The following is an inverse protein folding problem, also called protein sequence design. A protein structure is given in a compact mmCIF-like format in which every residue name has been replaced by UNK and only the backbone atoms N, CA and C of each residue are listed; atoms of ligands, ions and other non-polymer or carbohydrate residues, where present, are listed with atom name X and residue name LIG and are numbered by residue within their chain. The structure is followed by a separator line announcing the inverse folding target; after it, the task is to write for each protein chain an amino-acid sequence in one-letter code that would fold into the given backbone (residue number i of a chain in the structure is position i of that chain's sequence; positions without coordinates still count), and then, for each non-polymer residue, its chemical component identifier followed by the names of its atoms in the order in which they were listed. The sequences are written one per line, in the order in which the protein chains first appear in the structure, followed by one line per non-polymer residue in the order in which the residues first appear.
data_IF_738374573604
#
_entry.id   IF_738374573604
#
_cell.length_a   1.000
_cell.length_b   1.000
_cell.length_c   1.000
_cell.angle_alpha   90.00
_cell.angle_beta   90.00
_cell.angle_gamma   90.00
#
_symmetry.space_group_name_H-M   'P 1'
#
loop_
_entity.id
_entity.type
_entity.pdbx_description
1 polymer ?
#
# COMPACT_ATOMS: atom_id res chain seq x y z
N UNK A 1 0.69 -25.83 2.83
CA UNK A 1 1.12 -25.11 3.93
C UNK A 1 0.47 -23.66 3.57
N UNK A 2 -0.13 -23.34 4.72
CA UNK A 2 -0.98 -22.39 5.32
C UNK A 2 0.10 -21.19 5.64
N UNK A 3 0.27 -20.13 4.61
CA UNK A 3 0.86 -19.15 4.62
C UNK A 3 0.47 -18.60 5.49
N UNK A 4 1.33 -17.74 6.84
CA UNK A 4 0.95 -17.03 7.85
C UNK A 4 1.05 -16.08 7.12
N UNK A 5 -0.06 -14.99 7.42
CA UNK A 5 0.14 -13.53 7.38
C UNK A 5 1.47 -12.99 7.77
N UNK A 6 2.15 -13.25 8.91
CA UNK A 6 3.51 -12.62 8.94
C UNK A 6 4.49 -13.61 8.40
N UNK A 7 4.54 -14.22 7.29
CA UNK A 7 5.64 -14.94 6.85
C UNK A 7 6.61 -13.85 6.34
N UNK A 8 7.74 -14.42 6.51
CA UNK A 8 8.81 -13.27 6.02
C UNK A 8 8.83 -13.05 4.40
N UNK A 9 8.49 -13.97 3.30
CA UNK A 9 8.01 -13.93 2.04
C UNK A 9 6.60 -13.04 1.66
N UNK A 10 5.96 -13.06 2.50
CA UNK A 10 4.69 -11.79 2.20
C UNK A 10 5.35 -10.22 3.01
N UNK A 11 6.24 -10.36 4.13
CA UNK A 11 7.06 -8.75 3.86
C UNK A 11 7.73 -8.27 2.95
N UNK A 12 8.43 -9.06 3.05
CA UNK A 12 9.35 -9.28 1.78
C UNK A 12 9.45 -8.73 0.34
N UNK A 13 8.02 -9.35 -0.35
CA UNK A 13 7.23 -8.91 -1.41
C UNK A 13 7.10 -7.75 -1.27
N UNK A 14 6.20 -7.50 -0.23
CA UNK A 14 5.35 -6.17 -0.06
C UNK A 14 6.51 -5.31 0.12
N UNK A 15 7.61 -5.08 0.59
CA UNK A 15 8.69 -3.84 0.69
C UNK A 15 9.31 -4.01 -0.55
N UNK A 16 9.73 -4.87 -1.42
CA UNK A 16 10.02 -4.62 -3.04
C UNK A 16 9.02 -4.43 -3.48
N UNK A 17 7.48 -4.34 -3.54
CA UNK A 17 6.43 -3.70 -4.17
C UNK A 17 6.44 -2.52 -3.58
N UNK A 18 6.45 -2.19 -2.39
CA UNK A 18 6.61 -0.48 -2.13
C UNK A 18 7.48 0.01 -2.58
N UNK A 19 8.62 -0.24 -2.53
CA UNK A 19 10.15 0.61 -3.14
C UNK A 19 9.66 1.03 -4.71
N UNK A 20 8.93 -0.02 -5.21
CA UNK A 20 8.57 0.33 -7.06
C UNK A 20 7.62 1.01 -6.92
N UNK A 21 6.21 1.34 -6.05
CA UNK A 21 5.84 2.07 -5.78
C UNK A 21 5.95 3.51 -5.81
N UNK A 22 7.03 3.91 -4.89
CA UNK A 22 7.19 4.93 -4.01
C UNK A 22 8.39 5.53 -4.97
N UNK A 23 8.56 4.89 -6.42
CA UNK A 23 9.32 5.67 -7.06
C UNK A 23 8.28 6.68 -7.91
N UNK A 24 8.59 7.99 -8.08
CA UNK A 24 7.94 9.42 -8.97
C UNK A 24 7.35 8.60 -10.50
N UNK A 25 8.27 7.59 -11.30
CA UNK A 25 7.97 7.04 -12.51
C UNK A 25 6.88 6.14 -12.68
N UNK A 26 6.33 5.43 -11.05
CA UNK A 26 5.28 4.41 -11.35
C UNK A 26 4.01 5.15 -10.70
N UNK A 27 3.98 6.67 -10.36
CA UNK A 27 2.67 7.50 -9.60
C UNK A 27 1.91 6.58 -10.54
N UNK A 28 0.24 6.84 -10.14
CA UNK A 28 -0.65 6.74 -10.94
C UNK A 28 -1.09 8.48 -11.07
N UNK A 29 -2.21 8.84 -11.83
CA UNK A 29 -3.35 9.72 -11.82
C UNK A 29 -4.38 8.95 -10.62
N UNK A 30 -5.08 9.90 -9.70
CA UNK A 30 -5.92 9.07 -8.53
C UNK A 30 -7.45 8.67 -10.09
N UNK A 31 -7.76 7.48 -9.51
CA UNK A 31 -8.92 7.13 -9.78
C UNK A 31 -8.78 5.98 -10.50
N UNK A 32 -7.48 5.87 -10.96
CA UNK A 32 -6.85 5.10 -12.39
C UNK A 32 -6.92 3.34 -12.00
N UNK A 33 -7.19 2.75 -12.82
CA UNK A 33 -7.32 1.11 -12.52
C UNK A 33 -5.74 0.32 -11.77
N UNK A 34 -6.19 0.38 -10.55
CA UNK A 34 -4.81 0.21 -9.26
C UNK A 34 -4.83 -1.41 -9.56
N UNK A 35 -5.22 -1.99 -10.15
CA UNK A 35 -5.20 -3.87 -10.23
C UNK A 35 -4.11 -4.48 -11.58
N UNK A 36 -3.37 -3.56 -11.87
CA UNK A 36 -2.11 -3.90 -12.86
C UNK A 36 -0.82 -5.28 -11.87
N UNK A 37 -0.93 -6.02 -12.72
CA UNK A 37 0.59 -6.97 -12.28
C UNK A 37 1.65 -6.21 -11.49
N UNK A 38 1.94 -4.89 -11.92
CA UNK A 38 3.15 -3.76 -11.76
C UNK A 38 3.31 -3.91 -10.10
N UNK A 39 1.68 -2.88 -9.67
CA UNK A 39 1.35 -2.79 -8.34
C UNK A 39 0.86 -3.77 -7.53
N UNK A 40 0.57 -5.29 -7.68
CA UNK A 40 0.18 -6.09 -6.84
C UNK A 40 1.21 -7.28 -7.18
N UNK A 41 0.83 -7.93 -5.85
CA UNK A 41 1.94 -8.97 -5.33
C UNK A 41 1.24 -10.01 -4.71
N UNK A 42 1.41 -11.59 -5.10
CA UNK A 42 0.66 -12.40 -4.62
C UNK A 42 1.48 -13.44 -4.03
N UNK A 43 1.89 -13.64 -2.83
CA UNK A 43 2.44 -14.38 -1.74
C UNK A 43 1.80 -15.48 -1.00
N UNK A 44 1.23 -16.45 -1.55
CA UNK A 44 0.53 -17.80 -0.90
C UNK A 44 -0.95 -17.02 -1.11
N UNK A 45 -1.63 -16.97 -0.38
CA UNK A 45 -2.77 -16.35 -0.15
C UNK A 45 -3.29 -14.98 0.14
N UNK A 46 -1.94 -14.09 0.17
CA UNK A 46 -1.82 -12.80 0.81
C UNK A 46 -1.85 -12.47 -0.82
N UNK A 47 -2.77 -11.02 -1.01
CA UNK A 47 -2.90 -10.25 -2.18
C UNK A 47 -2.14 -8.64 -1.71
N UNK A 48 -1.40 -8.10 -1.70
CA UNK A 48 -0.84 -6.90 -1.62
C UNK A 48 -0.69 -6.17 -2.83
N UNK A 49 -1.39 -4.82 -2.36
CA UNK A 49 -1.55 -4.06 -3.94
C UNK A 49 -0.47 -2.36 -3.25
N UNK A 50 0.36 -1.68 -3.96
CA UNK A 50 0.95 -0.63 -2.88
C UNK A 50 0.79 0.28 -4.47
N UNK A 51 0.57 1.67 -4.38
CA UNK A 51 0.46 2.93 -5.12
C UNK A 51 0.69 4.44 -4.55
N UNK A 52 1.32 4.94 -5.37
CA UNK A 52 1.35 6.23 -4.64
C UNK A 52 0.68 6.68 -6.10
N UNK A 53 -1.43 7.55 -5.32
CA UNK A 53 -2.24 8.21 -6.54
C UNK A 53 -1.36 9.72 -6.50
N UNK A 54 -1.62 10.43 -7.29
CA UNK A 54 -1.54 11.90 -7.46
C UNK A 54 -2.69 12.24 -8.25
N UNK A 55 -3.56 13.67 -6.79
CA UNK A 55 -4.66 13.64 -7.40
C UNK A 55 -4.49 15.24 -8.22
N UNK A 56 -5.76 15.74 -9.07
CA UNK A 56 -5.61 16.83 -9.94
C UNK A 56 -5.20 17.78 -9.05
N UNK A 57 -5.46 18.25 -7.92
CA UNK A 57 -4.56 19.19 -6.56
C UNK A 57 -3.43 18.86 -6.92
N UNK A 58 -2.67 17.96 -7.18
CA UNK A 58 -0.96 17.11 -7.80
C UNK A 58 -0.61 17.06 -6.09
N UNK A 59 -1.53 16.74 -5.25
CA UNK A 59 -1.52 15.61 -3.66
C UNK A 59 -0.94 14.41 -4.17
N UNK A 60 -0.47 13.63 -3.01
CA UNK A 60 0.03 12.91 -3.46
C UNK A 60 -0.34 11.44 -2.14
N UNK A 61 -0.91 10.21 -2.43
CA UNK A 61 -1.40 10.05 -1.34
C UNK A 61 -1.14 8.44 -2.03
N UNK A 62 -0.04 8.04 -0.78
CA UNK A 62 0.37 6.52 -0.59
C UNK A 62 -0.83 6.01 -0.09
N UNK A 63 -0.68 4.58 -1.25
CA UNK A 63 -2.09 3.00 -0.57
C UNK A 63 -1.27 1.84 -0.63
N UNK A 64 -1.95 1.49 0.14
CA UNK A 64 -1.40 0.22 0.44
C UNK A 64 -2.78 -0.96 1.03
N UNK A 65 -3.04 -1.70 0.16
CA UNK A 65 -3.52 -2.89 0.37
C UNK A 65 -3.48 -4.17 0.32
N UNK A 66 -4.36 -4.96 1.32
CA UNK A 66 -4.55 -6.36 1.47
C UNK A 66 -5.84 -7.07 1.14
N UNK A 67 -5.48 -8.35 1.44
CA UNK A 67 -6.50 -9.19 0.66
C UNK A 67 -5.81 -10.69 1.06
N UNK A 68 -6.81 -11.40 2.12
CA UNK A 68 -6.75 -12.47 1.94
C UNK A 68 -7.79 -13.39 2.46
N UNK A 69 -7.85 -14.90 2.93
CA UNK A 69 -8.73 -15.20 3.50
C UNK A 69 -8.67 -14.86 4.95
N UNK A 70 -9.73 -14.47 5.67
CA UNK A 70 -9.48 -14.40 7.18
C UNK A 70 -8.74 -12.96 8.10
N UNK A 71 -8.28 -12.29 6.76
CA UNK A 71 -7.95 -10.85 7.08
C UNK A 71 -8.71 -10.40 7.44
N UNK A 72 -8.28 -9.74 9.04
CA UNK A 72 -9.04 -8.51 9.71
C UNK A 72 -8.25 -7.08 9.87
N UNK A 73 -8.84 -5.94 10.19
CA UNK A 73 -7.91 -4.76 9.70
C UNK A 73 -7.20 -4.63 11.01
N UNK A 74 -7.39 -5.06 12.08
CA UNK A 74 -5.93 -4.94 12.97
C UNK A 74 -4.93 -6.22 12.65
N UNK A 75 -5.03 -7.37 11.64
CA UNK A 75 -3.82 -8.10 11.27
C UNK A 75 -3.38 -7.65 10.30
N UNK A 76 -3.84 -6.55 9.12
CA UNK A 76 -3.65 -6.19 8.07
C UNK A 76 -2.83 -4.92 8.40
N UNK A 77 -3.28 -3.90 9.86
CA UNK A 77 -2.59 -3.02 10.39
C UNK A 77 -0.96 -3.62 10.81
N UNK A 78 -1.20 -4.95 11.56
CA UNK A 78 0.15 -4.62 12.04
C UNK A 78 1.18 -5.52 10.83
N UNK A 79 0.47 -5.77 9.51
CA UNK A 79 1.35 -5.72 8.32
C UNK A 79 1.95 -4.76 8.02
N UNK A 80 1.09 -3.66 7.80
CA UNK A 80 1.52 -2.28 7.45
C UNK A 80 2.38 -1.87 8.10
N UNK A 81 2.58 -2.22 9.52
CA UNK A 81 3.69 -1.85 10.78
C UNK A 81 4.86 -1.80 10.30
N UNK A 82 5.18 -3.88 10.24
CA UNK A 82 5.84 -4.16 9.67
C UNK A 82 6.68 -3.61 7.74
N UNK A 83 5.68 -3.38 7.57
CA UNK A 83 6.24 -3.30 5.96
C UNK A 83 6.41 -1.47 5.90
N UNK A 84 6.39 -0.61 6.87
CA UNK A 84 6.36 0.52 7.23
C UNK A 84 7.75 1.40 8.08
N UNK A 85 8.26 -0.10 8.88
CA UNK A 85 9.27 -0.15 9.75
C UNK A 85 10.24 0.44 9.39
N UNK A 86 10.29 -0.08 8.15
CA UNK A 86 11.49 0.49 7.01
C UNK A 86 12.01 2.25 6.97
N UNK A 87 12.92 2.79 6.76
CA UNK A 87 13.29 4.25 6.57
C UNK A 87 12.41 5.21 5.21
N UNK A 88 11.50 5.16 5.44
CA UNK A 88 10.00 5.93 4.46
C UNK A 88 10.11 7.10 4.89
N UNK A 89 10.12 8.28 3.98
CA UNK A 89 10.23 9.74 4.09
C UNK A 89 8.66 10.14 3.77
N UNK A 90 7.58 10.16 5.13
CA UNK A 90 6.31 10.38 4.91
C UNK A 90 5.97 11.57 5.32
N UNK A 91 4.81 12.33 4.94
CA UNK A 91 4.52 13.53 5.47
C UNK A 91 4.07 13.46 7.05
N UNK A 92 4.94 14.31 7.50
CA UNK A 92 4.48 14.86 9.16
C UNK A 92 3.08 14.98 9.13
N UNK A 93 2.68 14.09 10.44
CA UNK A 93 1.21 14.50 11.14
C UNK A 93 0.01 14.45 9.96
N UNK A 94 0.53 13.52 9.56
CA UNK A 94 -0.14 12.42 8.76
C UNK A 94 -0.94 10.78 9.31
N UNK A 95 -2.13 10.52 9.32
CA UNK A 95 -2.46 9.21 9.82
C UNK A 95 -2.81 9.04 8.57
N UNK A 96 -2.73 7.45 9.16
CA UNK A 96 -3.18 6.01 8.52
C UNK A 96 -5.10 6.14 7.95
N UNK A 97 -5.64 6.69 6.76
CA UNK A 97 -6.86 6.00 6.75
C UNK A 97 -7.06 4.90 6.47
N UNK A 98 -8.12 3.96 7.30
CA UNK A 98 -8.34 2.76 6.73
C UNK A 98 -9.94 2.50 6.36
N UNK A 99 -9.81 1.87 5.32
CA UNK A 99 -11.12 1.17 4.72
C UNK A 99 -11.55 -0.19 3.92
N UNK A 100 -12.30 -0.45 3.99
CA UNK A 100 -12.72 -2.14 3.42
C UNK A 100 -13.58 -2.03 2.42
N UNK A 101 -12.97 -2.50 1.41
CA UNK A 101 -14.28 -2.38 -0.02
C UNK A 101 -15.21 -3.51 0.29
N UNK A 102 -16.22 -3.99 -1.14
CA UNK A 102 -17.33 -4.90 -0.90
C UNK A 102 -16.34 -6.18 -1.29
N UNK A 103 -15.22 -6.25 -1.44
CA UNK A 103 -14.68 -7.62 -2.29
C UNK A 103 -13.48 -7.77 -1.38
N UNK A 104 -13.49 -7.28 0.00
CA UNK A 104 -12.86 -7.45 1.16
C UNK A 104 -11.46 -7.26 1.13
N UNK A 105 -11.31 -6.05 0.38
CA UNK A 105 -9.71 -5.48 0.42
C UNK A 105 -9.77 -4.63 1.59
N UNK A 106 -8.40 -4.94 2.39
CA UNK A 106 -8.26 -3.99 3.48
C UNK A 106 -7.69 -2.76 3.01
N UNK A 107 -7.44 -1.59 2.85
CA UNK A 107 -7.27 -0.27 2.17
C UNK A 107 -6.88 0.66 3.34
N UNK A 108 -5.11 1.07 3.39
CA UNK A 108 -4.27 1.87 3.79
C UNK A 108 -4.43 2.80 3.37
N UNK A 109 -4.64 4.42 3.33
CA UNK A 109 -4.31 5.49 2.60
C UNK A 109 -3.43 6.59 3.45
N UNK A 110 -2.59 7.02 3.11
CA UNK A 110 -1.77 8.41 3.77
C UNK A 110 -1.58 9.35 2.59
N UNK A 111 -1.24 10.27 3.21
CA UNK A 111 -0.80 11.36 2.02
C UNK A 111 0.82 11.07 2.30
N UNK A 112 1.47 11.22 1.62
CA UNK A 112 3.17 10.57 0.95
C UNK A 112 4.32 11.68 1.00
N UNK A 113 4.26 12.92 0.65
CA UNK A 113 4.52 14.10 0.30
C UNK A 113 4.12 15.60 1.06
N UNK A 114 4.83 15.58 1.31
CA UNK A 114 4.74 17.37 2.27
C UNK A 114 3.88 18.00 1.50
N UNK A 115 4.34 18.35 0.70
CA UNK A 115 3.81 19.82 -0.27
C UNK A 115 3.01 18.85 -1.79
N UNK A 116 2.48 19.67 -2.30
CA UNK A 116 1.80 19.47 -3.85
C UNK A 116 2.67 18.96 -4.40
N UNK A 117 3.06 18.38 -5.60
CA UNK A 117 3.98 18.49 -6.71
C UNK A 117 4.04 19.66 -7.88
N UNK A 118 4.96 20.42 -8.50
CA UNK A 118 5.02 21.07 -9.20
C UNK A 118 4.44 20.67 -10.47
N UNK A 119 3.68 21.57 -11.39
CA UNK A 119 3.50 21.16 -12.73
C UNK A 119 4.62 21.69 -13.68
#
# INVERSE_FOLDING_TARGET
MRTSLQDPSVVRSAVSLLEYALDPVHWLPSGQARASAAHLRVVGQVQVCATVDVTPTLETVLRISFRAPELTPMTAADLLEELVKGRFTFAPNTEWECGIDGRKWIHFSRRYTARPLQA
#
